data_IF_039977164946
#
_entry.id   IF_039977164946
#
_cell.length_a   1.000
_cell.length_b   1.000
_cell.length_c   1.000
_cell.angle_alpha   90.00
_cell.angle_beta   90.00
_cell.angle_gamma   90.00
#
_symmetry.space_group_name_H-M   'P 1'
#
loop_
_entity.id
_entity.type
_entity.pdbx_description
1 polymer ?
#
# COMPACT_ATOMS: atom_id res chain seq x y z
N UNK A 1 16.57 4.66 -17.13
CA UNK A 1 15.72 3.54 -16.96
C UNK A 1 15.17 3.93 -15.24
N UNK A 2 14.07 3.88 -15.40
CA UNK A 2 13.40 3.40 -14.01
C UNK A 2 13.97 2.53 -13.27
N UNK A 3 14.46 1.94 -11.94
CA UNK A 3 14.58 1.22 -11.11
C UNK A 3 13.89 1.28 -10.21
N UNK A 4 13.41 -0.11 -10.00
CA UNK A 4 12.19 -0.37 -8.89
C UNK A 4 12.50 -1.76 -7.93
N UNK A 5 12.65 -1.64 -6.66
CA UNK A 5 12.86 -2.61 -5.59
C UNK A 5 11.92 -3.84 -6.50
N UNK A 6 12.79 -5.33 -6.28
CA UNK A 6 11.44 -6.43 -6.72
C UNK A 6 11.22 -7.19 -5.72
N UNK A 7 9.72 -7.03 -6.03
CA UNK A 7 8.99 -7.75 -5.55
C UNK A 7 8.80 -8.99 -5.67
N UNK A 8 8.89 -9.90 -4.62
CA UNK A 8 9.50 -11.55 -4.52
C UNK A 8 7.72 -12.21 -3.95
N UNK A 9 7.13 -11.59 -3.86
CA UNK A 9 5.44 -11.91 -3.28
C UNK A 9 4.70 -12.36 -4.71
N UNK A 10 5.51 -11.16 -5.78
CA UNK A 10 4.62 -12.11 -6.93
C UNK A 10 4.54 -13.54 -7.72
N UNK A 11 3.35 -13.70 -7.83
CA UNK A 11 2.97 -15.63 -7.87
C UNK A 11 2.12 -15.52 -9.07
N UNK A 12 2.22 -16.84 -10.09
CA UNK A 12 1.96 -17.15 -11.23
C UNK A 12 0.13 -17.29 -10.92
N UNK A 13 -0.67 -16.49 -11.95
CA UNK A 13 -2.08 -16.72 -11.55
C UNK A 13 -2.60 -17.81 -12.77
N UNK A 14 -2.19 -17.94 -14.20
CA UNK A 14 -2.41 -19.00 -14.82
C UNK A 14 -1.58 -19.67 -15.73
N UNK A 15 -2.15 -21.07 -15.77
CA UNK A 15 -1.65 -21.96 -16.39
C UNK A 15 -0.14 -21.92 -17.26
N UNK A 16 -0.33 -21.16 -18.55
CA UNK A 16 0.73 -20.18 -19.33
C UNK A 16 1.94 -20.19 -18.51
N UNK A 17 1.81 -19.21 -17.67
CA UNK A 17 2.63 -18.30 -16.81
C UNK A 17 3.46 -19.94 -15.53
N UNK A 18 2.76 -20.77 -15.00
CA UNK A 18 3.20 -21.59 -14.67
C UNK A 18 3.69 -23.13 -15.64
N UNK A 19 3.21 -23.02 -16.95
CA UNK A 19 4.56 -23.55 -17.59
C UNK A 19 5.78 -22.74 -18.16
N UNK A 20 5.42 -21.68 -18.18
CA UNK A 20 7.08 -21.39 -18.31
C UNK A 20 7.91 -21.52 -17.34
N UNK A 21 7.54 -21.11 -15.56
CA UNK A 21 7.91 -21.47 -14.72
C UNK A 21 8.86 -22.94 -14.37
N UNK A 22 7.83 -23.60 -15.01
CA UNK A 22 8.25 -25.36 -14.91
C UNK A 22 9.38 -25.38 -16.15
N UNK A 23 9.09 -24.90 -16.82
CA UNK A 23 10.49 -25.07 -17.88
C UNK A 23 11.73 -24.39 -17.48
N UNK A 24 11.52 -23.29 -16.93
CA UNK A 24 12.71 -22.11 -16.70
C UNK A 24 13.43 -23.33 -15.54
N UNK A 25 12.57 -24.04 -14.45
CA UNK A 25 13.06 -24.74 -13.42
C UNK A 25 13.69 -25.83 -14.03
N UNK A 26 12.97 -26.59 -14.82
CA UNK A 26 13.21 -27.73 -15.36
C UNK A 26 15.41 -27.77 -16.10
N UNK A 27 15.10 -26.57 -16.63
CA UNK A 27 16.61 -26.03 -17.46
C UNK A 27 17.21 -25.86 -16.72
N UNK A 28 17.22 -25.08 -15.46
CA UNK A 28 17.75 -25.10 -14.34
C UNK A 28 18.50 -25.81 -13.70
N UNK A 29 17.64 -27.10 -13.33
CA UNK A 29 18.02 -28.26 -13.06
C UNK A 29 19.05 -29.53 -14.09
N UNK A 30 18.54 -29.38 -15.18
CA UNK A 30 19.34 -29.67 -16.12
C UNK A 30 20.93 -29.33 -16.28
N UNK A 31 20.93 -27.51 -15.88
CA UNK A 31 22.24 -27.07 -15.87
C UNK A 31 23.12 -27.64 -14.79
N UNK A 32 22.18 -27.36 -13.85
CA UNK A 32 23.17 -28.11 -12.31
C UNK A 32 23.77 -29.35 -12.73
N UNK A 33 22.48 -30.25 -13.43
CA UNK A 33 23.30 -31.75 -13.60
C UNK A 33 24.36 -31.81 -14.87
N UNK A 34 24.37 -31.35 -15.38
CA UNK A 34 25.35 -30.93 -16.36
C UNK A 34 26.38 -30.67 -16.30
N UNK A 35 26.69 -29.44 -15.45
CA UNK A 35 27.50 -28.84 -15.34
C UNK A 35 28.47 -29.38 -13.50
N UNK A 36 27.72 -30.49 -13.01
CA UNK A 36 27.89 -31.04 -11.82
C UNK A 36 28.24 -30.09 -10.58
N UNK A 37 27.19 -28.99 -10.73
CA UNK A 37 27.18 -28.37 -9.49
C UNK A 37 26.55 -28.45 -8.09
N UNK A 38 26.04 -30.19 -7.82
CA UNK A 38 25.56 -30.83 -6.71
C UNK A 38 25.77 -31.85 -7.23
N UNK A 39 26.58 -32.26 -5.93
CA UNK A 39 26.63 -33.96 -6.11
C UNK A 39 25.64 -34.83 -4.96
N UNK A 40 24.43 -33.99 -4.85
CA UNK A 40 23.63 -34.64 -4.25
C UNK A 40 22.50 -34.66 -4.00
N UNK A 41 21.10 -34.89 -3.86
CA UNK A 41 19.63 -34.51 -4.51
C UNK A 41 19.14 -34.10 -3.48
N UNK A 42 18.46 -32.95 -3.61
CA UNK A 42 17.53 -31.43 -2.58
C UNK A 42 16.74 -32.66 -2.11
N UNK A 43 17.20 -32.09 -0.64
CA UNK A 43 15.35 -32.16 0.43
C UNK A 43 14.46 -31.77 -0.38
N UNK A 44 13.19 -32.14 0.39
CA UNK A 44 12.13 -31.67 -0.02
C UNK A 44 11.98 -30.12 -0.50
N UNK A 45 12.66 -29.81 1.46
CA UNK A 45 12.14 -27.85 1.83
C UNK A 45 13.28 -27.20 0.60
N UNK A 46 14.63 -28.08 0.43
CA UNK A 46 14.99 -26.99 -0.07
C UNK A 46 14.85 -27.28 -1.91
N UNK A 47 14.00 -28.02 -2.62
CA UNK A 47 13.51 -27.95 -3.57
C UNK A 47 12.57 -27.07 -3.85
N UNK A 48 11.56 -27.28 -2.92
CA UNK A 48 10.08 -26.05 -2.36
C UNK A 48 10.73 -24.71 -2.60
N UNK A 49 12.16 -24.39 -1.90
CA UNK A 49 12.81 -23.24 -1.53
C UNK A 49 13.24 -22.91 -3.18
N UNK A 50 14.03 -23.43 -3.91
CA UNK A 50 14.23 -23.12 -5.07
C UNK A 50 12.95 -23.37 -5.95
N UNK A 51 11.93 -23.77 -6.12
CA UNK A 51 10.68 -23.35 -6.60
C UNK A 51 10.26 -21.97 -6.57
N UNK A 52 10.29 -21.33 -5.28
CA UNK A 52 9.61 -20.64 -4.90
C UNK A 52 10.35 -19.34 -5.34
N UNK A 53 11.56 -19.08 -5.25
CA UNK A 53 12.43 -18.34 -5.64
C UNK A 53 12.74 -18.60 -7.47
N UNK A 54 12.66 -19.08 -8.08
CA UNK A 54 13.06 -19.50 -9.42
C UNK A 54 11.37 -18.58 -9.90
N UNK A 55 10.09 -18.79 -9.54
CA UNK A 55 8.75 -18.62 -9.52
C UNK A 55 8.87 -17.27 -9.37
N UNK A 56 9.30 -16.47 -8.07
CA UNK A 56 8.99 -14.87 -7.82
C UNK A 56 9.93 -14.23 -8.49
N UNK A 57 10.99 -14.70 -9.04
CA UNK A 57 11.92 -13.98 -9.97
C UNK A 57 11.46 -14.47 -10.91
N UNK A 58 11.18 -14.93 -11.66
CA UNK A 58 10.32 -15.15 -12.98
C UNK A 58 9.00 -14.26 -12.98
N UNK A 59 8.40 -14.26 -12.08
CA UNK A 59 7.09 -13.45 -12.15
C UNK A 59 7.45 -11.94 -12.02
N UNK A 60 8.12 -11.61 -11.50
CA UNK A 60 8.55 -9.96 -10.97
C UNK A 60 9.19 -9.64 -12.01
N UNK A 61 9.92 -10.30 -12.85
CA UNK A 61 11.08 -9.98 -14.52
C UNK A 61 9.87 -9.94 -15.10
N UNK A 62 8.85 -10.89 -15.30
CA UNK A 62 8.15 -10.66 -16.68
C UNK A 62 6.70 -9.38 -16.13
N UNK A 63 6.05 -8.95 -15.04
CA UNK A 63 6.06 -7.99 -14.68
C UNK A 63 6.67 -6.56 -15.15
N UNK A 64 8.17 -6.87 -14.54
CA UNK A 64 8.53 -5.13 -14.79
C UNK A 64 9.02 -5.49 -16.38
N UNK A 65 9.02 -6.16 -17.06
CA UNK A 65 9.05 -6.29 -18.31
C UNK A 65 8.02 -5.70 -19.55
N UNK A 66 6.66 -6.23 -18.46
CA UNK A 66 5.14 -5.81 -19.51
C UNK A 66 4.85 -4.52 -18.73
N UNK A 67 5.25 -3.66 -17.68
CA UNK A 67 5.10 -2.33 -17.59
C UNK A 67 5.95 -1.70 -18.08
N UNK A 68 7.17 -1.85 -17.95
CA UNK A 68 8.21 -0.81 -18.21
C UNK A 68 9.54 -1.65 -19.21
N UNK A 69 8.95 -1.96 -20.23
CA UNK A 69 9.91 -2.49 -21.22
C UNK A 69 11.55 -2.51 -21.18
N UNK A 70 12.66 -2.78 -20.84
CA UNK A 70 13.65 -2.62 -20.76
C UNK A 70 14.46 -2.01 -19.46
N UNK A 71 13.25 -1.87 -18.68
CA UNK A 71 12.77 -1.54 -17.09
C UNK A 71 13.83 -2.63 -16.15
N UNK A 72 13.98 -2.26 -15.07
CA UNK A 72 15.33 -3.54 -13.89
C UNK A 72 14.25 -3.40 -12.76
N UNK A 73 14.64 -4.15 -12.10
CA UNK A 73 14.37 -4.44 -10.82
C UNK A 73 15.97 -4.34 -10.10
N UNK A 74 16.01 -4.01 -8.46
CA UNK A 74 17.22 -4.19 -8.14
C UNK A 74 16.86 -5.45 -6.93
N UNK A 75 18.12 -5.48 -6.53
CA UNK A 75 17.65 -6.69 -5.19
C UNK A 75 19.39 -6.78 -4.35
N UNK A 76 19.40 -6.83 -3.20
CA UNK A 76 19.69 -6.97 -1.94
C UNK A 76 20.46 -8.35 -1.98
N UNK A 77 21.78 -8.59 -2.16
CA UNK A 77 22.52 -9.83 -2.14
C UNK A 77 23.02 -10.37 -1.02
N UNK A 78 23.27 -9.04 0.03
CA UNK A 78 23.85 -9.18 1.44
C UNK A 78 23.39 -10.84 2.01
N UNK A 79 24.32 -11.02 2.71
CA UNK A 79 24.51 -12.29 3.44
C UNK A 79 23.58 -12.26 4.49
N UNK A 80 23.94 -10.97 5.19
CA UNK A 80 23.59 -10.16 6.44
C UNK A 80 22.03 -10.21 6.28
N UNK A 81 21.52 -9.04 5.05
CA UNK A 81 20.18 -9.04 4.81
C UNK A 81 19.43 -10.07 4.60
N UNK A 82 20.10 -11.31 3.47
CA UNK A 82 19.41 -12.10 3.31
C UNK A 82 19.31 -13.35 4.47
N UNK A 83 20.10 -13.36 5.80
CA UNK A 83 19.81 -14.51 6.58
C UNK A 83 19.09 -13.84 7.77
N UNK A 84 18.85 -12.78 8.14
CA UNK A 84 18.23 -11.88 8.81
C UNK A 84 16.19 -12.69 8.76
N UNK A 85 15.93 -12.94 10.05
CA UNK A 85 14.76 -13.35 9.98
C UNK A 85 13.70 -11.65 9.86
N UNK A 86 12.80 -12.02 8.95
CA UNK A 86 11.90 -10.53 8.76
C UNK A 86 10.59 -10.93 8.40
N UNK A 87 9.56 -10.41 9.00
CA UNK A 87 8.48 -10.67 8.94
C UNK A 87 7.65 -10.41 7.38
N UNK A 88 8.28 -9.52 6.78
CA UNK A 88 7.64 -8.95 5.64
C UNK A 88 8.46 -9.37 4.64
N UNK A 89 9.57 -10.44 4.80
CA UNK A 89 10.37 -10.82 3.61
C UNK A 89 9.50 -12.00 3.13
N UNK A 90 9.56 -12.10 1.53
CA UNK A 90 9.45 -13.43 0.91
C UNK A 90 10.62 -14.49 0.88
N UNK A 91 9.95 -15.79 1.32
CA UNK A 91 10.78 -16.45 1.39
C UNK A 91 11.63 -17.33 0.10
N UNK A 92 11.61 -16.80 -1.15
CA UNK A 92 12.31 -15.99 -1.97
C UNK A 92 13.28 -15.33 -1.87
N UNK A 93 13.54 -14.80 -1.04
CA UNK A 93 14.39 -13.69 -0.18
C UNK A 93 15.16 -14.42 0.38
N UNK A 94 16.04 -15.64 0.16
CA UNK A 94 17.18 -16.65 0.99
C UNK A 94 18.48 -16.55 0.46
N UNK A 95 19.39 -17.11 1.27
CA UNK A 95 20.86 -17.08 1.18
C UNK A 95 21.00 -17.65 -0.19
N UNK A 96 20.08 -18.80 -0.79
CA UNK A 96 20.70 -19.12 -1.88
C UNK A 96 20.45 -18.19 -2.94
N UNK A 97 19.74 -17.36 -3.05
CA UNK A 97 19.26 -16.09 -4.42
C UNK A 97 20.30 -15.65 -5.21
N UNK A 98 21.77 -15.55 -4.68
CA UNK A 98 22.36 -15.03 -5.09
C UNK A 98 23.13 -16.27 -6.15
N UNK A 99 23.12 -17.48 -5.77
CA UNK A 99 23.50 -18.92 -6.61
C UNK A 99 22.75 -19.11 -7.68
N UNK A 100 21.63 -19.07 -7.27
CA UNK A 100 20.23 -18.81 -8.74
C UNK A 100 20.39 -18.08 -9.65
N UNK A 101 20.37 -16.52 -8.97
CA UNK A 101 20.52 -15.52 -9.81
C UNK A 101 21.86 -15.80 -11.14
N UNK A 102 22.91 -16.26 -10.19
CA UNK A 102 24.22 -16.56 -10.95
C UNK A 102 23.53 -17.46 -12.52
N UNK A 103 22.97 -18.44 -11.51
CA UNK A 103 22.57 -19.86 -13.12
C UNK A 103 21.83 -19.08 -13.89
N UNK A 104 20.57 -18.31 -13.54
CA UNK A 104 19.87 -17.99 -14.63
C UNK A 104 20.39 -16.99 -15.35
N UNK A 105 21.21 -16.41 -15.24
CA UNK A 105 21.73 -15.21 -15.87
C UNK A 105 23.39 -15.81 -16.79
N UNK A 106 23.44 -17.10 -16.65
CA UNK A 106 24.74 -17.94 -17.68
C UNK A 106 23.75 -18.01 -19.13
N UNK A 107 25.40 -17.64 -20.01
CA UNK A 107 25.26 -17.45 -21.63
C UNK A 107 24.34 -18.52 -21.76
N UNK A 108 24.39 -19.83 -21.21
CA UNK A 108 23.53 -20.93 -21.78
C UNK A 108 21.82 -20.76 -21.64
N UNK A 109 21.70 -20.35 -20.40
CA UNK A 109 20.32 -20.28 -19.62
C UNK A 109 19.63 -18.63 -20.69
N UNK A 110 20.52 -17.81 -20.11
CA UNK A 110 20.13 -16.23 -20.55
C UNK A 110 18.56 -16.31 -20.40
N UNK A 111 18.04 -16.30 -18.57
CA UNK A 111 16.93 -15.81 -19.04
C UNK A 111 16.78 -14.80 -18.28
N UNK A 112 17.85 -14.20 -17.15
CA UNK A 112 17.86 -13.00 -16.56
C UNK A 112 19.34 -11.91 -17.37
N UNK A 113 19.23 -10.62 -16.96
CA UNK A 113 20.23 -9.87 -17.56
C UNK A 113 20.80 -9.52 -15.98
N UNK A 114 22.19 -9.88 -15.47
CA UNK A 114 22.20 -9.70 -13.76
C UNK A 114 23.52 -8.52 -14.16
N UNK A 115 23.25 -6.92 -13.48
CA UNK A 115 24.35 -6.22 -13.47
C UNK A 115 24.74 -5.79 -11.96
N UNK A 116 26.06 -6.74 -11.89
CA UNK A 116 26.08 -6.58 -9.81
C UNK A 116 26.47 -5.67 -10.02
N UNK A 117 25.96 -5.12 -8.72
CA UNK A 117 26.53 -3.56 -7.61
C UNK A 117 27.68 -3.93 -6.94
N UNK A 118 28.37 -2.69 -7.38
CA UNK A 118 29.53 -2.37 -6.59
C UNK A 118 29.50 -0.93 -5.33
N UNK A 119 30.65 -0.79 -4.64
CA UNK A 119 30.86 0.31 -4.02
C UNK A 119 32.04 1.09 -4.95
N UNK A 120 31.78 2.34 -5.63
CA UNK A 120 32.42 2.77 -6.06
C UNK A 120 32.98 4.53 -5.52
N UNK A 121 34.06 4.70 -4.98
CA UNK A 121 34.51 5.62 -4.89
C UNK A 121 34.60 6.53 -5.60
N UNK A 122 33.59 7.38 -5.73
CA UNK A 122 33.53 8.70 -6.95
C UNK A 122 33.94 10.17 -6.13
N UNK A 123 34.66 11.26 -6.85
CA UNK A 123 35.02 12.39 -6.67
C UNK A 123 33.40 12.89 -6.33
N UNK A 124 33.36 13.71 -5.49
CA UNK A 124 32.18 15.13 -5.91
C UNK A 124 32.31 16.45 -6.84
N UNK A 125 31.52 16.84 -6.24
CA UNK A 125 31.66 18.25 -7.00
C UNK A 125 33.00 18.81 -6.35
N UNK A 126 33.79 18.92 -5.27
CA UNK A 126 34.84 19.42 -4.46
C UNK A 126 35.71 18.46 -4.42
N UNK A 127 35.80 17.67 -5.57
CA UNK A 127 36.87 16.29 -5.45
C UNK A 127 37.15 15.53 -4.23
N UNK A 128 35.96 15.53 -2.83
CA UNK A 128 36.08 14.66 -2.17
C UNK A 128 35.62 12.69 -2.37
N UNK A 129 36.07 12.24 -2.11
CA UNK A 129 35.98 10.97 -2.36
C UNK A 129 34.16 10.18 -1.66
N UNK A 130 33.07 10.23 -2.50
CA UNK A 130 31.81 9.79 -2.01
C UNK A 130 31.53 8.09 -2.37
N UNK A 131 31.53 7.29 -1.03
CA UNK A 131 30.94 5.82 -1.62
C UNK A 131 29.47 5.86 -2.09
N UNK A 132 29.72 5.92 -3.63
CA UNK A 132 28.28 5.95 -4.50
C UNK A 132 27.92 4.06 -4.50
N UNK A 133 27.48 3.66 -4.10
CA UNK A 133 26.76 2.13 -3.82
C UNK A 133 25.80 2.18 -4.77
N UNK A 134 26.17 0.97 -6.10
CA UNK A 134 25.07 0.77 -7.17
C UNK A 134 24.90 -0.57 -6.76
N UNK A 135 23.32 -0.65 -6.68
CA UNK A 135 22.35 -2.22 -6.39
C UNK A 135 22.80 -3.12 -7.47
N UNK A 136 22.96 -4.42 -7.20
CA UNK A 136 22.40 -5.36 -8.40
C UNK A 136 21.28 -5.45 -8.92
N UNK A 137 21.08 -5.22 -10.21
CA UNK A 137 20.14 -4.92 -11.11
C UNK A 137 19.94 -6.35 -11.89
N UNK A 138 18.16 -6.37 -11.89
CA UNK A 138 18.00 -8.20 -12.81
C UNK A 138 17.21 -7.28 -13.51
N UNK A 139 17.26 -7.74 -14.89
CA UNK A 139 16.27 -7.43 -15.88
C UNK A 139 15.82 -9.06 -16.79
N UNK A 140 14.45 -8.82 -17.21
CA UNK A 140 14.76 -10.08 -18.40
C UNK A 140 15.14 -10.00 -19.37
N UNK A 141 15.62 -11.50 -19.85
CA UNK A 141 17.13 -11.57 -20.45
C UNK A 141 15.99 -12.78 -21.93
N UNK A 142 16.58 -12.33 -23.21
CA UNK A 142 16.26 -12.97 -24.21
C UNK A 142 14.80 -13.92 -24.45
N UNK A 143 15.92 -14.90 -23.27
CA UNK A 143 15.01 -16.81 -23.59
C UNK A 143 13.52 -16.50 -22.71
N UNK A 144 13.87 -15.49 -21.76
CA UNK A 144 12.62 -15.12 -20.78
C UNK A 144 11.50 -14.14 -21.61
N UNK A 145 12.06 -13.37 -22.23
CA UNK A 145 10.65 -12.43 -23.23
C UNK A 145 10.21 -13.02 -24.12
N UNK A 146 11.06 -13.67 -24.97
CA UNK A 146 10.79 -15.26 -25.99
C UNK A 146 9.50 -15.84 -25.46
N UNK A 147 9.68 -16.48 -24.38
CA UNK A 147 8.78 -17.07 -23.68
C UNK A 147 7.60 -16.36 -23.66
N UNK A 148 7.47 -15.23 -22.86
CA UNK A 148 6.21 -14.19 -22.50
C UNK A 148 5.47 -13.75 -24.03
N UNK A 149 6.20 -13.72 -24.70
CA UNK A 149 6.27 -13.16 -26.17
C UNK A 149 5.03 -14.44 -26.64
N UNK A 150 5.71 -15.67 -26.86
CA UNK A 150 5.15 -16.89 -27.24
C UNK A 150 3.70 -17.51 -26.44
N UNK A 151 3.47 -17.17 -25.27
CA UNK A 151 2.75 -17.44 -24.53
C UNK A 151 1.44 -16.36 -24.69
N UNK A 152 1.75 -15.49 -24.70
CA UNK A 152 0.67 -14.17 -25.08
C UNK A 152 0.53 -13.63 -23.73
N UNK A 153 1.79 -13.80 -22.28
CA UNK A 153 1.37 -13.32 -21.28
C UNK A 153 1.22 -11.75 -20.87
N UNK A 154 0.14 -11.98 -20.32
CA UNK A 154 -0.29 -10.20 -20.06
C UNK A 154 0.15 -10.07 -18.24
N UNK A 155 -0.44 -8.65 -17.84
CA UNK A 155 -0.39 -8.39 -16.35
C UNK A 155 -1.71 -9.49 -15.54
N UNK A 156 -2.66 -9.61 -16.31
CA UNK A 156 -3.79 -10.60 -15.96
C UNK A 156 -3.12 -11.88 -15.34
N UNK A 157 -1.63 -12.23 -16.15
CA UNK A 157 -1.44 -14.27 -15.59
C UNK A 157 -0.63 -13.82 -14.29
N UNK A 158 -0.45 -12.47 -13.71
CA UNK A 158 0.36 -12.29 -12.40
C UNK A 158 -0.65 -11.99 -11.30
N UNK A 159 -0.42 -12.68 -10.44
CA UNK A 159 -1.17 -12.17 -8.90
C UNK A 159 0.48 -12.23 -8.45
N UNK A 160 -0.16 -12.09 -6.47
CA UNK A 160 0.38 -11.99 -5.03
C UNK A 160 0.20 -13.35 -4.60
N UNK A 161 1.34 -13.97 -4.05
CA UNK A 161 1.37 -14.78 -3.17
C UNK A 161 0.47 -14.87 -1.51
N UNK A 162 -0.33 -15.78 -0.92
CA UNK A 162 -1.09 -15.25 0.21
C UNK A 162 -0.15 -15.47 1.57
N UNK A 163 1.42 -15.68 1.28
CA UNK A 163 2.37 -15.76 1.87
C UNK A 163 2.77 -14.42 2.79
N UNK A 164 2.78 -13.47 1.74
CA UNK A 164 2.85 -11.78 2.41
C UNK A 164 2.20 -11.27 3.85
N UNK A 165 3.06 -11.09 4.30
CA UNK A 165 2.58 -10.24 5.67
C UNK A 165 1.89 -8.92 5.26
N UNK A 166 0.34 -8.91 5.63
CA UNK A 166 -0.66 -7.94 5.36
C UNK A 166 -0.95 -7.18 6.20
N UNK A 167 -0.34 -7.08 7.49
CA UNK A 167 -0.13 -6.29 8.83
C UNK A 167 0.62 -5.88 9.42
N UNK A 168 1.13 -4.51 8.69
CA UNK A 168 2.29 -4.19 8.54
C UNK A 168 2.25 -2.98 10.10
N UNK A 169 3.37 -3.03 10.82
CA UNK A 169 3.71 -2.35 11.97
C UNK A 169 4.89 -1.43 11.84
N UNK A 170 4.59 -0.38 11.73
CA UNK A 170 5.69 1.07 11.56
C UNK A 170 6.28 1.47 13.31
N UNK A 171 7.10 1.80 13.50
CA UNK A 171 7.33 2.61 14.27
C UNK A 171 7.18 4.35 14.20
N UNK A 172 7.20 4.93 15.37
CA UNK A 172 6.90 6.52 15.42
C UNK A 172 8.01 6.84 14.24
N UNK A 173 7.40 7.90 13.66
CA UNK A 173 8.40 8.92 12.49
C UNK A 173 9.09 9.24 13.27
N UNK A 174 10.70 9.66 12.94
CA UNK A 174 11.84 10.18 12.93
C UNK A 174 12.13 11.01 11.88
N UNK A 175 12.15 11.77 12.11
CA UNK A 175 12.93 12.82 11.23
C UNK A 175 14.77 12.90 11.18
N UNK A 176 15.33 12.56 9.85
CA UNK A 176 16.36 12.71 9.60
C UNK A 176 16.61 13.66 8.66
N UNK A 177 18.13 14.34 8.21
CA UNK A 177 18.26 14.87 7.56
C UNK A 177 19.48 14.11 6.50
N UNK A 178 18.99 14.23 5.09
CA UNK A 178 19.29 12.97 3.97
C UNK A 178 19.45 14.35 2.78
N UNK A 179 21.15 14.42 2.60
CA UNK A 179 21.45 15.53 1.36
C UNK A 179 21.06 16.51 1.95
N UNK A 180 20.89 17.17 3.23
CA UNK A 180 20.29 18.31 3.54
C UNK A 180 18.95 18.57 3.12
N UNK A 181 18.23 17.62 2.81
CA UNK A 181 16.60 18.07 3.27
C UNK A 181 16.38 16.98 4.37
N UNK A 182 15.00 17.57 5.16
CA UNK A 182 14.73 16.71 6.30
C UNK A 182 13.42 16.15 6.09
N UNK A 183 13.94 14.89 6.32
CA UNK A 183 13.28 13.54 5.78
C UNK A 183 12.57 13.01 6.93
N UNK A 184 10.93 12.70 7.18
CA UNK A 184 10.28 11.73 8.45
C UNK A 184 9.86 10.27 7.35
N UNK A 185 10.52 9.45 8.38
CA UNK A 185 10.53 8.09 8.06
C UNK A 185 9.98 7.67 9.13
N UNK A 186 9.12 6.35 9.22
CA UNK A 186 9.10 5.53 9.81
C UNK A 186 9.52 3.96 9.48
N UNK A 187 10.22 3.45 10.49
CA UNK A 187 10.84 1.74 10.19
C UNK A 187 9.70 0.73 10.35
N UNK A 188 9.68 0.31 9.68
CA UNK A 188 9.09 -1.78 9.78
C UNK A 188 9.41 -2.00 11.26
N UNK A 189 8.51 -2.45 11.94
CA UNK A 189 8.29 -3.22 12.87
C UNK A 189 8.36 -4.90 12.86
N UNK A 190 9.22 -5.90 13.50
CA UNK A 190 9.04 -7.27 13.92
C UNK A 190 7.95 -7.28 14.89
N UNK A 191 7.05 -7.92 14.84
CA UNK A 191 6.19 -8.59 16.04
C UNK A 191 5.78 -9.99 16.05
N UNK A 192 5.58 -10.23 17.16
CA UNK A 192 5.44 -11.56 17.39
C UNK A 192 3.60 -11.45 17.17
N UNK A 193 3.00 -12.58 16.79
CA UNK A 193 1.70 -12.85 16.80
C UNK A 193 0.80 -12.76 18.18
N UNK A 194 -0.02 -12.20 17.77
CA UNK A 194 -0.92 -12.27 18.93
C UNK A 194 -2.56 -12.12 18.55
N UNK A 195 -3.52 -12.45 18.99
CA UNK A 195 -5.08 -12.15 18.66
C UNK A 195 -5.30 -11.50 18.40
N UNK A 196 -4.88 -10.25 18.27
CA UNK A 196 -5.04 -8.68 17.85
C UNK A 196 -4.72 -9.08 16.12
N UNK A 197 -3.17 -8.76 16.11
CA UNK A 197 -2.91 -8.94 14.72
C UNK A 197 -3.43 -10.36 14.02
N UNK A 198 -3.32 -11.54 14.38
CA UNK A 198 -4.47 -12.88 13.59
C UNK A 198 -5.60 -12.42 12.98
N UNK A 199 -6.60 -12.01 14.48
CA UNK A 199 -7.61 -11.58 13.65
C UNK A 199 -8.04 -10.14 12.33
N UNK A 200 -6.91 -9.40 12.60
CA UNK A 200 -7.08 -8.01 11.61
C UNK A 200 -6.21 -8.74 10.02
N UNK A 201 -5.20 -10.13 10.52
CA UNK A 201 -5.14 -10.81 8.83
C UNK A 201 -5.99 -11.45 8.49
N UNK A 202 -7.28 -12.22 9.48
CA UNK A 202 -8.19 -13.22 8.87
C UNK A 202 -9.31 -11.76 8.13
N UNK A 203 -9.38 -11.06 8.55
CA UNK A 203 -10.36 -10.18 7.96
C UNK A 203 -9.88 -9.53 7.25
N UNK A 204 -8.37 -9.32 6.95
CA UNK A 204 -8.11 -8.76 5.57
C UNK A 204 -7.46 -10.00 4.44
N UNK A 205 -7.56 -10.86 4.39
CA UNK A 205 -7.23 -11.98 3.98
C UNK A 205 -8.63 -12.14 3.40
N UNK A 206 -9.77 -12.40 4.21
CA UNK A 206 -11.44 -12.51 3.79
C UNK A 206 -11.61 -11.52 2.53
N UNK A 207 -10.96 -10.08 3.04
CA UNK A 207 -11.72 -9.01 2.27
C UNK A 207 -10.38 -8.97 0.90
N UNK A 208 -9.39 -9.40 1.08
CA UNK A 208 -8.26 -9.84 -0.24
C UNK A 208 -8.62 -11.15 -1.02
N UNK A 209 -9.19 -11.85 -0.84
CA UNK A 209 -9.69 -13.49 -1.74
C UNK A 209 -11.03 -12.97 -2.31
N UNK A 210 -11.63 -12.55 -1.63
CA UNK A 210 -12.95 -12.08 -1.85
C UNK A 210 -12.83 -10.70 -3.37
N UNK A 211 -12.01 -9.89 -3.16
CA UNK A 211 -12.19 -8.50 -3.90
C UNK A 211 -11.27 -9.66 -5.22
N UNK A 212 -10.59 -10.57 -4.69
CA UNK A 212 -9.73 -10.90 -6.47
C UNK A 212 -10.50 -12.09 -7.09
N UNK A 213 -11.64 -12.41 -6.45
CA UNK A 213 -12.67 -13.26 -7.04
C UNK A 213 -13.77 -12.60 -7.71
N UNK A 214 -13.80 -11.10 -7.37
CA UNK A 214 -14.43 -10.13 -7.98
C UNK A 214 -14.48 -9.64 -9.27
N UNK A 215 -15.65 -9.48 -10.09
CA UNK A 215 -15.80 -9.36 -11.77
C UNK A 215 -15.05 -7.66 -11.54
N UNK A 216 -14.12 -7.44 -11.58
CA UNK A 216 -13.46 -5.84 -11.69
C UNK A 216 -12.49 -5.85 -13.04
N UNK A 217 -13.02 -4.80 -13.79
CA UNK A 217 -12.34 -4.85 -15.43
C UNK A 217 -11.84 -3.30 -15.33
N UNK A 218 -10.47 -3.53 -15.69
CA UNK A 218 -9.85 -2.31 -16.28
C UNK A 218 -9.36 -1.91 -17.86
N UNK A 219 -8.59 -0.89 -17.78
CA UNK A 219 -7.58 -0.84 -18.93
C UNK A 219 -6.48 -1.54 -18.72
N UNK A 220 -5.87 -2.18 -19.89
CA UNK A 220 -4.99 -3.59 -19.70
C UNK A 220 -3.42 -2.78 -19.05
N UNK A 221 -3.10 -1.73 -19.22
CA UNK A 221 -2.04 -1.35 -18.31
C UNK A 221 -2.24 -1.74 -16.72
N UNK A 222 -3.22 -1.98 -16.24
CA UNK A 222 -3.56 -1.86 -14.78
C UNK A 222 -3.90 -3.53 -14.64
N UNK A 223 -3.19 -3.82 -13.75
CA UNK A 223 -3.31 -5.45 -13.19
C UNK A 223 -4.89 -5.57 -12.41
N UNK A 224 -5.51 -5.92 -12.80
CA UNK A 224 -7.26 -5.92 -11.93
C UNK A 224 -7.05 -6.98 -10.96
N UNK A 225 -6.32 -8.31 -10.88
CA UNK A 225 -5.51 -9.06 -10.13
C UNK A 225 -4.43 -8.54 -9.16
N UNK A 226 -4.29 -7.32 -9.36
CA UNK A 226 -2.95 -6.59 -8.26
C UNK A 226 -4.53 -5.74 -7.31
N UNK A 227 -4.71 -6.98 -6.43
CA UNK A 227 -5.82 -6.91 -4.95
C UNK A 227 -5.00 -7.03 -3.95
N UNK A 228 -4.02 -6.61 -3.22
CA UNK A 228 -3.16 -6.44 -2.16
C UNK A 228 -3.56 -5.11 -1.29
N UNK A 229 -4.07 -5.62 -0.70
CA UNK A 229 -4.49 -4.79 0.57
C UNK A 229 -3.74 -4.85 2.05
N UNK A 230 -3.06 -4.15 2.20
CA UNK A 230 -2.49 -4.29 3.70
C UNK A 230 -2.81 -3.31 4.41
N UNK A 231 -2.42 -3.43 5.58
CA UNK A 231 -3.43 -2.76 6.77
C UNK A 231 -1.64 -2.23 7.68
N UNK A 232 -2.12 -1.08 7.62
CA UNK A 232 -0.50 -0.11 8.38
C UNK A 232 -0.88 0.42 9.43
N UNK A 233 -0.38 0.05 10.41
CA UNK A 233 -0.45 0.74 11.85
C UNK A 233 0.83 1.17 12.36
N UNK A 234 0.79 2.61 12.82
CA UNK A 234 1.54 3.28 13.22
C UNK A 234 1.96 3.39 14.62
N UNK A 235 3.55 4.17 15.18
CA UNK A 235 4.00 4.51 16.51
C UNK A 235 3.77 2.96 17.46
N UNK A 236 4.45 2.00 16.55
CA UNK A 236 4.27 0.72 17.50
C UNK A 236 3.08 -0.07 17.87
N UNK A 237 1.91 0.53 17.77
CA UNK A 237 0.42 0.26 18.16
C UNK A 237 -0.47 0.02 17.17
N UNK A 238 -0.89 -1.58 17.41
CA UNK A 238 -2.15 -2.07 16.45
C UNK A 238 -3.43 -1.55 16.60
N UNK A 239 -3.38 0.19 17.48
CA UNK A 239 -4.61 0.49 17.64
C UNK A 239 -4.30 1.97 17.12
N UNK A 240 -3.65 2.39 16.90
CA UNK A 240 -2.92 3.77 15.69
C UNK A 240 -2.81 3.01 14.29
N UNK A 241 -3.59 4.21 13.41
CA UNK A 241 -3.11 4.24 12.10
C UNK A 241 -4.36 3.32 11.80
N UNK A 242 -4.47 1.91 10.94
CA UNK A 242 -4.31 0.66 10.06
C UNK A 242 -5.35 0.98 9.09
N UNK A 243 -5.27 2.26 7.80
CA UNK A 243 -5.28 2.35 7.32
C UNK A 243 -5.08 1.51 5.99
N UNK A 244 -5.66 1.14 5.44
CA UNK A 244 -6.00 -0.20 3.89
C UNK A 244 -5.32 0.77 2.86
N UNK A 245 -3.86 -0.10 2.22
CA UNK A 245 -3.21 0.45 1.37
C UNK A 245 -3.17 -1.28 0.00
N UNK A 246 -3.23 -0.30 -1.35
CA UNK A 246 -2.25 -1.29 -1.81
C UNK A 246 -3.05 -2.11 -2.93
N UNK A 247 -3.89 -1.75 -3.08
CA UNK A 247 -4.66 -2.05 -4.22
C UNK A 247 -4.47 -1.54 -5.83
N UNK A 248 -4.60 -1.94 -6.56
CA UNK A 248 -3.65 -1.04 -8.33
C UNK A 248 -5.04 -0.12 -8.43
N UNK A 249 -6.02 0.26 -7.64
CA UNK A 249 -6.75 1.33 -7.99
C UNK A 249 -6.23 2.75 -6.88
N UNK A 250 -5.95 2.33 -6.03
CA UNK A 250 -5.43 2.97 -5.13
C UNK A 250 -4.03 3.89 -5.43
N UNK A 251 -3.04 2.93 -6.02
CA UNK A 251 -1.48 3.27 -6.02
C UNK A 251 -0.92 3.03 -7.11
N UNK A 252 -1.81 2.87 -8.55
CA UNK A 252 -1.15 2.56 -9.84
C UNK A 252 -2.63 3.51 -10.95
N UNK A 253 -3.27 3.78 -10.03
CA UNK A 253 -4.11 4.59 -11.17
C UNK A 253 -4.17 6.22 -10.34
N UNK A 254 -4.58 7.31 -11.30
CA UNK A 254 -4.85 8.57 -11.36
C UNK A 254 -6.23 8.24 -11.24
N UNK A 255 -6.92 9.62 -9.87
CA UNK A 255 -8.03 9.38 -9.58
C UNK A 255 -8.84 9.97 -11.12
N UNK A 256 -8.85 10.75 -12.00
CA UNK A 256 -9.56 10.86 -13.47
C UNK A 256 -9.91 9.47 -13.86
N UNK A 257 -8.78 8.75 -13.85
CA UNK A 257 -8.80 7.30 -14.98
C UNK A 257 -10.05 6.33 -14.34
N UNK A 258 -10.03 6.59 -12.85
CA UNK A 258 -10.63 5.31 -11.79
C UNK A 258 -12.14 5.53 -12.38
N UNK A 259 -13.07 6.61 -12.86
CA UNK A 259 -13.85 6.72 -12.99
C UNK A 259 -14.59 6.20 -14.38
N UNK A 260 -13.62 6.50 -15.72
CA UNK A 260 -13.86 6.27 -16.53
C UNK A 260 -13.08 4.35 -17.23
N UNK A 261 -12.13 4.32 -16.33
CA UNK A 261 -11.57 2.75 -16.45
C UNK A 261 -12.21 1.68 -16.01
N UNK A 262 -12.78 1.82 -14.54
CA UNK A 262 -13.14 0.53 -13.61
C UNK A 262 -14.64 0.35 -13.69
N UNK A 263 -14.87 -0.56 -14.43
CA UNK A 263 -16.41 -1.78 -14.46
C UNK A 263 -16.10 -2.87 -12.91
N UNK A 264 -17.04 -2.87 -12.57
CA UNK A 264 -17.55 -3.61 -10.91
C UNK A 264 -19.01 -4.78 -11.99
N UNK A 265 -18.35 -5.68 -12.06
CA UNK A 265 -20.00 -6.47 -12.85
C UNK A 265 -21.00 -5.91 -13.79
N UNK A 266 -19.28 -5.47 -14.91
CA UNK A 266 -19.89 -4.57 -16.07
C UNK A 266 -20.68 -3.41 -15.93
N UNK A 267 -20.51 -3.20 -14.72
CA UNK A 267 -21.20 -1.47 -14.84
C UNK A 267 -20.18 -0.50 -14.24
N UNK A 268 -20.17 0.71 -14.71
CA UNK A 268 -19.79 2.19 -14.21
C UNK A 268 -19.79 2.20 -12.95
N UNK A 269 -18.80 2.69 -12.03
CA UNK A 269 -18.51 2.94 -10.74
C UNK A 269 -19.04 4.23 -10.22
N UNK A 270 -19.35 4.34 -9.27
CA UNK A 270 -19.47 5.94 -8.64
C UNK A 270 -18.35 5.49 -7.09
N UNK A 271 -17.89 6.79 -6.37
CA UNK A 271 -17.30 6.62 -5.14
C UNK A 271 -18.08 7.37 -3.76
N UNK A 272 -18.44 6.70 -2.91
CA UNK A 272 -19.00 7.01 -1.60
C UNK A 272 -18.40 7.31 -0.78
N UNK A 273 -18.05 8.37 -0.38
CA UNK A 273 -17.47 8.96 0.73
C UNK A 273 -18.27 9.71 2.10
N UNK A 274 -17.22 9.53 2.97
CA UNK A 274 -17.93 9.57 4.15
C UNK A 274 -17.63 11.55 4.46
N UNK A 275 -19.00 11.68 4.09
CA UNK A 275 -18.37 13.45 4.36
C UNK A 275 -18.26 13.69 6.24
N UNK A 276 -17.35 14.45 6.22
CA UNK A 276 -16.34 15.35 7.35
C UNK A 276 -16.27 14.20 8.19
N UNK A 277 -15.56 12.64 8.23
CA UNK A 277 -14.97 11.95 9.08
C UNK A 277 -14.34 12.05 10.08
N UNK A 278 -13.03 12.91 10.12
CA UNK A 278 -12.99 13.12 11.18
C UNK A 278 -13.07 14.07 12.14
N UNK A 279 -14.11 14.84 12.02
CA UNK A 279 -14.96 15.86 13.06
C UNK A 279 -15.49 15.24 13.54
N UNK A 280 -16.94 14.00 13.12
CA UNK A 280 -17.31 13.22 13.21
C UNK A 280 -16.81 12.32 14.30
N UNK A 281 -15.75 11.42 13.99
CA UNK A 281 -15.12 11.06 15.16
C UNK A 281 -14.71 11.49 15.87
N UNK A 282 -14.35 12.95 16.21
CA UNK A 282 -13.82 13.42 17.36
C UNK A 282 -15.27 13.91 18.10
N UNK A 283 -16.26 14.35 17.72
CA UNK A 283 -17.12 13.90 18.68
C UNK A 283 -17.94 13.04 19.17
N UNK A 284 -17.89 11.68 18.58
CA UNK A 284 -18.12 10.49 18.95
C UNK A 284 -17.04 10.25 20.20
N UNK A 285 -15.80 10.65 19.95
CA UNK A 285 -14.59 10.32 20.97
C UNK A 285 -15.22 10.97 22.54
N UNK A 286 -15.85 12.01 22.19
CA UNK A 286 -16.15 12.63 23.45
C UNK A 286 -17.81 12.72 23.84
N UNK A 287 -18.14 11.77 23.50
CA UNK A 287 -19.41 11.64 23.85
C UNK A 287 -20.59 12.71 23.62
N UNK A 288 -20.36 13.41 22.41
CA UNK A 288 -21.07 14.54 21.99
C UNK A 288 -22.17 14.69 20.40
N UNK A 289 -22.73 15.16 20.20
CA UNK A 289 -24.04 15.61 19.25
C UNK A 289 -22.98 16.83 18.67
N UNK A 290 -23.05 16.63 17.21
CA UNK A 290 -21.89 17.34 16.44
C UNK A 290 -23.12 18.34 16.01
N UNK A 291 -23.18 19.70 15.91
CA UNK A 291 -24.26 20.65 15.02
C UNK A 291 -24.99 20.61 14.10
N UNK A 292 -25.89 20.66 13.86
CA UNK A 292 -26.20 20.26 12.67
C UNK A 292 -25.56 21.30 11.26
N UNK A 293 -25.65 20.56 10.02
CA UNK A 293 -25.18 20.97 8.64
C UNK A 293 -23.96 20.49 8.42
N UNK A 294 -23.01 21.42 7.75
CA UNK A 294 -21.46 21.53 7.65
C UNK A 294 -20.42 21.36 8.47
N UNK A 295 -19.54 20.55 9.15
CA UNK A 295 -18.78 21.13 10.56
C UNK A 295 -17.75 21.44 10.28
N UNK A 296 -17.41 22.20 8.97
CA UNK A 296 -16.08 23.04 8.56
C UNK A 296 -16.68 24.13 8.07
N UNK A 297 -18.25 24.91 8.32
CA UNK A 297 -18.95 25.78 8.54
C UNK A 297 -18.69 26.89 9.08
N UNK A 298 -18.06 27.52 9.71
CA UNK A 298 -18.05 28.41 10.98
C UNK A 298 -18.89 29.36 10.63
N UNK A 299 -20.03 30.39 10.71
CA UNK A 299 -20.37 31.37 11.12
C UNK A 299 -19.63 32.70 11.42
N UNK A 300 -18.65 32.89 10.90
CA UNK A 300 -17.45 33.85 11.49
C UNK A 300 -16.63 34.36 10.47
N UNK A 301 -16.96 35.25 10.23
CA UNK A 301 -15.97 36.30 8.95
C UNK A 301 -14.62 35.69 9.03
N UNK A 302 -14.15 35.37 9.99
CA UNK A 302 -12.51 34.63 10.27
C UNK A 302 -12.49 33.89 10.12
N UNK A 303 -13.43 32.91 9.95
CA UNK A 303 -13.45 31.15 10.56
C UNK A 303 -13.85 31.06 8.93
N UNK A 304 -14.39 31.37 7.57
CA UNK A 304 -15.46 31.00 6.82
C UNK A 304 -14.86 30.85 5.64
N UNK A 305 -13.51 30.57 5.58
CA UNK A 305 -12.97 29.56 4.50
C UNK A 305 -13.31 28.04 4.60
N UNK A 306 -14.08 27.22 4.29
CA UNK A 306 -14.43 26.28 4.61
C UNK A 306 -12.73 25.15 4.39
N UNK A 307 -12.27 25.43 3.30
CA UNK A 307 -11.20 24.34 3.76
C UNK A 307 -10.00 24.48 4.20
N UNK A 308 -10.02 25.97 3.99
CA UNK A 308 -8.91 25.96 5.97
C UNK A 308 -9.23 25.94 7.12
N UNK A 309 -10.72 25.75 7.15
CA UNK A 309 -11.03 24.97 8.60
C UNK A 309 -10.75 23.73 8.28
N UNK A 310 -11.14 22.83 7.66
CA UNK A 310 -10.86 21.45 7.59
C UNK A 310 -9.38 20.70 7.56
N UNK A 311 -8.69 22.00 6.79
CA UNK A 311 -6.86 21.32 7.29
C UNK A 311 -6.17 21.98 8.87
N UNK A 312 -7.09 23.05 9.25
CA UNK A 312 -6.88 23.53 10.66
C UNK A 312 -6.91 22.57 11.67
N UNK A 313 -8.16 22.08 11.64
CA UNK A 313 -8.78 20.84 12.61
C UNK A 313 -8.08 20.11 12.48
N UNK A 314 -7.45 18.97 11.12
CA UNK A 314 -7.27 17.89 10.96
C UNK A 314 -5.83 18.25 11.60
N UNK A 315 -4.98 19.23 11.51
CA UNK A 315 -3.63 19.34 12.09
C UNK A 315 -3.59 20.11 13.55
N UNK A 316 -5.12 20.07 14.31
CA UNK A 316 -5.15 20.01 15.39
C UNK A 316 -5.23 18.87 16.15
N UNK A 317 -6.20 18.34 15.17
CA UNK A 317 -5.95 16.34 16.22
C UNK A 317 -5.32 15.86 16.05
N UNK A 318 -4.06 16.24 14.88
CA UNK A 318 -2.57 15.13 15.50
C UNK A 318 -1.76 15.90 15.91
N UNK A 319 -2.11 17.31 16.28
CA UNK A 319 -0.96 18.35 17.10
C UNK A 319 -0.90 17.37 18.75
N UNK A 320 0.37 17.55 19.40
CA UNK A 320 0.15 16.99 21.12
C UNK A 320 0.38 18.25 21.31
N UNK A 321 0.42 19.49 21.22
CA UNK A 321 0.41 21.10 21.94
C UNK A 321 -0.21 21.78 20.61
N UNK A 322 -0.23 23.06 21.96
CA UNK A 322 -1.27 24.57 21.54
C UNK A 322 0.02 25.03 19.84
N UNK A 323 -0.73 24.99 18.86
CA UNK A 323 -0.17 25.43 17.88
C UNK A 323 -0.20 27.18 17.79
N UNK A 324 0.78 27.83 17.40
CA UNK A 324 0.63 28.75 16.88
C UNK A 324 1.09 29.41 15.52
N UNK A 325 0.80 28.54 14.70
CA UNK A 325 1.20 29.25 12.99
C UNK A 325 0.54 28.17 12.50
N UNK A 326 0.08 28.65 11.25
CA UNK A 326 -1.29 28.14 10.19
C UNK A 326 -0.22 26.60 9.84
N UNK A 327 -1.24 25.42 9.51
CA UNK A 327 -0.45 24.59 9.45
C UNK A 327 0.10 24.19 7.56
N UNK A 328 0.72 24.07 7.42
CA UNK A 328 1.31 23.91 5.79
C UNK A 328 0.08 23.79 4.62
N UNK A 329 0.10 24.92 4.26
CA UNK A 329 -0.57 24.59 2.95
C UNK A 329 -1.62 25.09 3.05
N UNK A 330 -2.31 25.78 4.82
CA UNK A 330 -3.84 26.59 5.41
C UNK A 330 -3.57 28.17 4.89
N UNK A 331 -2.43 28.30 5.32
CA UNK A 331 -2.42 30.17 5.31
C UNK A 331 -3.02 30.96 4.34
N UNK A 332 -2.86 30.18 2.92
CA UNK A 332 -3.44 30.71 1.94
C UNK A 332 -4.95 30.97 1.92
N UNK A 333 -5.06 30.35 2.79
CA UNK A 333 -7.12 30.74 2.80
C UNK A 333 -7.82 31.52 3.83
N UNK A 334 -6.67 32.43 4.69
CA UNK A 334 -7.08 33.15 5.56
C UNK A 334 -6.22 34.48 5.13
N UNK A 335 -6.95 35.78 5.14
CA UNK A 335 -6.66 37.00 5.37
C UNK A 335 -4.98 37.16 5.99
N UNK A 336 -3.98 37.91 5.75
CA UNK A 336 -2.46 38.36 5.97
C UNK A 336 -2.97 38.84 7.28
N UNK A 337 -3.68 39.70 7.97
CA UNK A 337 -3.99 40.42 9.11
C UNK A 337 -4.67 39.07 10.27
N UNK A 338 -4.93 37.82 10.04
CA UNK A 338 -5.49 36.98 10.68
C UNK A 338 -4.85 36.08 11.35
N UNK A 339 -4.77 35.89 12.76
CA UNK A 339 -3.82 35.38 13.58
C UNK A 339 -4.40 33.77 13.49
N UNK A 340 -4.04 33.10 13.57
CA UNK A 340 -4.18 31.11 13.49
C UNK A 340 -4.76 31.36 15.11
N UNK A 341 -4.79 31.86 16.35
CA UNK A 341 -5.27 31.80 17.76
C UNK A 341 -6.63 32.33 17.61
N UNK A 342 -6.57 33.44 16.84
CA UNK A 342 -8.07 33.60 16.43
C UNK A 342 -8.96 32.82 15.58
N UNK A 343 -8.97 32.48 14.61
CA UNK A 343 -9.13 31.33 13.52
C UNK A 343 -9.68 29.69 14.60
N UNK A 344 -8.90 29.37 15.59
CA UNK A 344 -9.03 28.24 16.56
C UNK A 344 -9.88 28.80 17.26
N UNK A 345 -9.93 29.71 17.98
CA UNK A 345 -10.85 30.30 18.97
C UNK A 345 -12.21 30.05 18.67
N UNK A 346 -12.17 30.74 17.10
CA UNK A 346 -13.75 31.07 16.68
C UNK A 346 -14.26 29.46 16.34
N UNK A 347 -13.69 28.85 15.76
CA UNK A 347 -14.23 27.23 15.43
C UNK A 347 -14.00 26.80 16.74
N UNK A 348 -13.64 26.82 17.94
CA UNK A 348 -13.98 26.18 19.42
C UNK A 348 -14.83 27.06 20.14
N UNK A 349 -15.33 27.51 19.83
CA UNK A 349 -16.35 28.39 20.36
C UNK A 349 -17.84 27.68 19.64
N UNK A 350 -17.82 28.06 18.23
CA UNK A 350 -18.99 27.30 17.14
C UNK A 350 -18.77 25.86 17.75
N UNK A 351 -17.72 25.19 18.27
CA UNK A 351 -17.45 23.86 18.33
C UNK A 351 -16.92 23.01 20.00
N UNK A 352 -17.90 24.02 21.14
CA UNK A 352 -17.14 23.89 22.61
C UNK A 352 -16.69 22.08 22.34
N UNK A 353 -17.72 21.11 22.25
CA UNK A 353 -16.83 20.03 22.57
C UNK A 353 -15.48 19.14 21.88
N UNK A 354 -15.04 19.79 20.95
CA UNK A 354 -13.53 19.90 20.43
C UNK A 354 -12.47 20.00 21.31
N UNK A 355 -12.87 21.29 22.13
CA UNK A 355 -11.50 21.63 23.40
C UNK A 355 -10.96 20.69 24.04
N UNK A 356 -11.81 19.35 24.33
CA UNK A 356 -11.27 18.64 24.81
C UNK A 356 -10.04 17.32 23.85
N UNK A 357 -10.29 17.49 22.66
CA UNK A 357 -9.71 16.89 21.84
C UNK A 357 -8.55 17.30 20.82
N UNK A 358 -8.91 18.87 20.86
CA UNK A 358 -7.36 19.32 20.28
C UNK A 358 -6.54 19.40 20.44
N UNK A 359 -5.06 19.08 20.22
CA UNK A 359 -3.88 19.45 20.40
C UNK A 359 -3.54 18.20 21.60
N UNK A 360 -4.42 17.40 21.49
CA UNK A 360 -4.12 15.69 22.13
C UNK A 360 -3.27 14.40 21.50
N UNK A 361 -3.30 15.05 20.18
CA UNK A 361 -2.26 14.05 19.38
C UNK A 361 -3.61 12.56 18.83
N UNK A 362 -4.55 12.83 18.92
CA UNK A 362 -5.69 12.01 18.84
C UNK A 362 -6.20 11.71 17.46
N UNK A 363 -5.34 12.06 16.71
CA UNK A 363 -5.39 12.39 14.73
C UNK A 363 -5.32 10.52 14.77
N UNK A 364 -3.93 9.77 14.91
CA UNK A 364 -4.04 8.59 14.96
C UNK A 364 -4.81 7.58 15.59
N UNK A 365 -5.44 7.85 16.16
CA UNK A 365 -6.71 7.14 16.79
C UNK A 365 -7.90 7.03 16.05
N UNK A 366 -8.18 8.89 15.42
CA UNK A 366 -9.19 8.54 14.72
C UNK A 366 -9.00 7.83 12.93
N UNK A 367 -7.65 8.27 12.42
CA UNK A 367 -7.68 7.08 11.54
C UNK A 367 -7.96 5.49 12.38
N UNK A 368 -7.25 5.20 13.10
CA UNK A 368 -7.86 3.65 13.43
C UNK A 368 -9.21 3.63 13.77
N UNK A 369 -10.07 4.53 14.21
CA UNK A 369 -11.15 4.54 14.31
C UNK A 369 -12.18 4.25 12.69
N UNK A 370 -11.69 4.96 11.72
CA UNK A 370 -12.02 5.21 10.54
C UNK A 370 -11.58 3.75 9.64
N UNK A 371 -10.39 3.04 10.01
CA UNK A 371 -9.69 2.14 9.50
C UNK A 371 -10.65 0.77 9.80
N UNK A 372 -11.34 1.00 11.35
CA UNK A 372 -12.15 -0.20 11.64
C UNK A 372 -13.52 -0.23 10.99
N UNK A 373 -14.11 1.54 10.84
CA UNK A 373 -15.17 1.62 10.05
C UNK A 373 -15.61 0.93 8.72
N UNK A 374 -14.14 1.41 8.30
CA UNK A 374 -14.17 0.90 6.90
C UNK A 374 -13.71 -1.02 6.45
N UNK A 375 -12.98 -1.41 7.11
CA UNK A 375 -12.87 -3.18 7.34
C UNK A 375 -14.44 -3.52 7.55
N UNK A 376 -14.89 -2.81 8.60
CA UNK A 376 -16.87 -3.73 8.92
C UNK A 376 -17.51 -3.66 7.96
N UNK A 377 -17.06 -2.23 6.99
CA UNK A 377 -18.12 -2.11 5.74
C UNK A 377 -17.59 -3.27 4.57
N UNK A 378 -16.46 -3.14 4.73
CA UNK A 378 -16.20 -4.11 3.53
C UNK A 378 -16.90 -5.58 3.74
N UNK A 379 -16.27 -6.10 5.51
CA UNK A 379 -17.32 -7.14 5.42
C UNK A 379 -18.33 -7.38 5.13
N UNK A 380 -19.20 -6.47 5.60
CA UNK A 380 -20.81 -6.20 5.33
C UNK A 380 -21.41 -6.15 4.37
N UNK A 381 -20.80 -5.17 3.23
CA UNK A 381 -20.95 -5.18 1.73
C UNK A 381 -20.48 -6.51 1.32
N UNK A 382 -19.59 -7.17 1.35
CA UNK A 382 -19.17 -8.62 1.08
C UNK A 382 -20.33 -9.93 1.56
N UNK A 383 -21.00 -9.38 2.66
CA UNK A 383 -22.06 -10.40 3.11
C UNK A 383 -23.24 -10.16 2.09
N UNK A 384 -23.78 -8.92 1.58
CA UNK A 384 -24.38 -8.41 0.92
C UNK A 384 -24.10 -8.55 -0.71
N UNK A 385 -23.20 -9.55 -1.07
CA UNK A 385 -22.47 -9.38 -2.80
C UNK A 385 -22.31 -8.50 -3.22
N UNK A 386 -21.97 -7.11 -2.40
CA UNK A 386 -21.69 -5.98 -3.22
C UNK A 386 -20.24 -5.40 -3.18
N UNK A 387 -19.45 -5.59 -4.36
CA UNK A 387 -18.12 -5.64 -4.33
C UNK A 387 -17.88 -3.99 -4.21
N UNK A 388 -16.75 -3.55 -3.47
CA UNK A 388 -16.77 -2.39 -2.63
C UNK A 388 -14.70 -2.03 -2.85
N UNK A 389 -14.30 -1.13 -3.45
CA UNK A 389 -12.85 -1.06 -3.76
C UNK A 389 -12.48 0.25 -2.73
N UNK A 390 -12.09 -0.28 -1.29
CA UNK A 390 -11.79 1.00 -0.36
C UNK A 390 -10.75 1.98 -0.99
N UNK A 391 -11.07 3.08 -0.77
CA UNK A 391 -9.81 4.66 -0.85
C UNK A 391 -10.38 5.45 0.21
N UNK A 392 -9.16 5.25 1.34
CA UNK A 392 -9.08 5.98 2.68
C UNK A 392 -10.63 5.55 3.33
N UNK A 393 -11.46 6.86 3.33
CA UNK A 393 -12.78 6.91 4.26
C UNK A 393 -13.52 7.00 3.07
N UNK A 394 -13.24 6.42 2.00
CA UNK A 394 -14.35 6.41 0.70
C UNK A 394 -14.28 4.97 0.64
N UNK A 395 -15.68 4.45 -0.77
CA UNK A 395 -15.86 3.24 -1.38
C UNK A 395 -15.93 3.59 -2.48
N UNK A 396 -15.30 2.63 -3.43
CA UNK A 396 -15.34 2.25 -5.01
C UNK A 396 -16.98 1.34 -5.07
N UNK A 397 -17.86 1.61 -5.49
CA UNK A 397 -19.14 0.48 -5.89
C UNK A 397 -19.68 0.70 -7.20
N UNK A 398 -20.64 -0.47 -7.48
CA UNK A 398 -20.77 0.04 -8.77
C UNK A 398 -22.65 0.74 -9.25
N UNK A 399 -22.18 1.52 -9.80
CA UNK A 399 -23.61 2.44 -9.81
C UNK A 399 -24.95 1.90 -9.02
N UNK A 400 -25.08 0.71 -9.95
CA UNK A 400 -27.04 0.25 -9.38
C UNK A 400 -26.88 -0.76 -7.71
N UNK A 401 -25.37 -0.66 -7.21
CA UNK A 401 -25.39 -0.88 -5.73
C UNK A 401 -25.12 0.48 -5.00
N UNK A 402 -25.18 1.40 -5.30
CA UNK A 402 -25.27 2.86 -4.93
C UNK A 402 -25.88 3.03 -3.63
N UNK A 403 -27.38 2.75 -3.66
CA UNK A 403 -27.95 2.58 -2.90
C UNK A 403 -27.90 1.84 -1.65
N UNK A 404 -27.54 0.53 -1.98
CA UNK A 404 -27.83 -0.43 -0.77
C UNK A 404 -26.19 0.00 -0.24
N UNK A 405 -25.17 0.39 -0.73
CA UNK A 405 -23.79 0.79 -0.14
C UNK A 405 -24.15 2.02 0.93
N UNK A 406 -24.54 3.29 0.36
CA UNK A 406 -24.76 4.06 1.06
C UNK A 406 -25.42 3.68 2.24
N UNK A 407 -26.76 2.97 2.49
CA UNK A 407 -27.38 2.71 3.16
C UNK A 407 -26.63 1.89 4.37
N UNK A 408 -25.52 0.92 4.11
CA UNK A 408 -24.51 -0.06 4.65
C UNK A 408 -23.68 1.47 6.04
N UNK A 409 -23.01 1.89 4.67
CA UNK A 409 -22.21 3.20 4.94
C UNK A 409 -22.60 3.28 6.42
N UNK A 410 -24.07 4.20 6.35
CA UNK A 410 -25.05 4.63 7.37
C UNK A 410 -24.67 4.33 8.33
N UNK A 411 -25.33 2.85 8.41
CA UNK A 411 -25.62 2.09 9.54
C UNK A 411 -24.50 1.55 10.06
N UNK A 412 -23.18 1.43 9.53
CA UNK A 412 -21.90 0.72 9.75
C UNK A 412 -21.20 2.10 10.94
N UNK A 413 -21.42 3.22 10.45
CA UNK A 413 -21.41 4.38 11.22
C UNK A 413 -21.79 4.53 13.04
N UNK A 414 -23.06 4.19 12.02
CA UNK A 414 -23.77 5.24 13.45
C UNK A 414 -24.16 3.78 14.68
N UNK A 415 -23.27 2.31 13.94
CA UNK A 415 -23.50 1.13 15.09
C UNK A 415 -22.07 1.39 15.79
N UNK A 416 -21.05 2.25 15.16
CA UNK A 416 -19.87 1.98 15.59
C UNK A 416 -19.13 3.73 16.35
N UNK A 417 -19.91 4.44 16.10
CA UNK A 417 -20.41 5.55 16.57
C UNK A 417 -21.09 6.60 17.47
N UNK A 418 -22.09 5.55 17.33
CA UNK A 418 -23.68 6.50 18.04
C UNK A 418 -24.02 7.77 17.15
N UNK A 419 -23.70 8.15 15.86
CA UNK A 419 -23.63 9.42 15.34
C UNK A 419 -24.09 8.97 13.98
N UNK A 420 -24.78 9.98 13.12
CA UNK A 420 -25.57 9.75 11.76
C UNK A 420 -24.00 10.27 11.12
N UNK A 421 -23.89 9.63 9.83
CA UNK A 421 -22.98 9.67 8.75
C UNK A 421 -23.13 10.54 7.40
N UNK A 422 -22.76 11.44 7.23
CA UNK A 422 -23.24 12.00 5.94
C UNK A 422 -22.76 11.04 4.46
N UNK A 423 -23.12 11.15 3.43
CA UNK A 423 -22.34 10.39 2.62
C UNK A 423 -22.40 11.47 1.46
N UNK A 424 -21.21 11.66 0.94
CA UNK A 424 -20.70 12.59 -0.52
C UNK A 424 -21.10 11.28 -1.89
N UNK A 425 -21.24 11.76 -3.03
CA UNK A 425 -21.39 10.90 -4.43
C UNK A 425 -20.54 11.95 -5.21
N UNK A 426 -19.31 10.86 -5.83
CA UNK A 426 -18.70 11.18 -6.71
C UNK A 426 -18.79 10.71 -7.99
#
# INVERSE_FOLDING_TARGET
MKERQANFFRAPYSDPLRSIIAEVLNEFQNYETFFKLRNRKRKAVDQATLEATISAVICDLTHCYLTEPGGAVFVSLSNQSLGRRWRYRSKAENKKLSDILSILSSPELNFIVMEKGNKAELPDEQNQPIVKARRTTLRAAESLVRRIQNHNISLADLTFSDEEEIIILKDKKKDSWINGQLVSSAELLNYNDNPIADRYRAELREINSWLRSADIQTLPQYNHRDVRLQRFFNNSSFEIGGRLFGGFWQSGMKAADRHHSILIDNEPIVVLDYGQMGVRLAYSHVGATPPNGDLYSIPNPIAANRAGIKLLLSAAFFAEGPQTRFPQGSRKYFHPKIKYEDVIRAVLNHHPALRGVVYKGLGHRFMFMESQILVALLLELKRQGIVALPIHDAVIVSKKAKDAASLAMKNIFYRMTGLEAGINVE
#
